data_IF_341829493934
#
_entry.id   IF_341829493934
#
_cell.length_a   1.000
_cell.length_b   1.000
_cell.length_c   1.000
_cell.angle_alpha   90.00
_cell.angle_beta   90.00
_cell.angle_gamma   90.00
#
_symmetry.space_group_name_H-M   'P 1'
#
loop_
_entity.id
_entity.type
_entity.pdbx_description
1 polymer ?
#
# COMPACT_ATOMS: atom_id res chain seq x y z
N UNK A 1 14.55 34.53 -2.81
CA UNK A 1 14.92 36.03 -2.60
C UNK A 1 14.40 36.21 -1.29
N UNK A 2 14.45 36.47 0.26
CA UNK A 2 13.66 36.75 1.44
C UNK A 2 12.61 37.66 1.27
N UNK A 3 11.62 37.26 1.73
CA UNK A 3 10.77 38.42 1.68
C UNK A 3 11.47 39.30 3.31
N UNK A 4 12.02 38.84 4.18
CA UNK A 4 13.18 39.91 4.81
C UNK A 4 14.14 41.10 4.11
N UNK A 5 14.74 40.70 2.94
CA UNK A 5 15.72 41.48 2.25
C UNK A 5 14.86 42.30 1.31
N UNK A 6 13.71 41.78 1.39
CA UNK A 6 12.88 42.91 0.31
C UNK A 6 12.05 43.86 1.59
N UNK A 7 11.73 43.39 2.49
CA UNK A 7 11.10 44.19 3.25
C UNK A 7 12.83 45.35 3.96
N UNK A 8 13.56 45.17 4.07
CA UNK A 8 14.93 45.76 4.00
C UNK A 8 15.26 47.15 3.31
N UNK A 9 15.25 46.46 2.06
CA UNK A 9 15.41 47.30 0.49
C UNK A 9 14.37 48.29 0.80
N UNK A 10 12.81 48.14 0.96
CA UNK A 10 11.64 48.89 1.06
C UNK A 10 11.78 50.24 2.24
N UNK A 11 12.75 49.48 3.04
CA UNK A 11 12.41 50.12 3.95
C UNK A 11 14.23 51.37 4.09
N UNK A 12 15.17 50.92 3.14
CA UNK A 12 15.91 51.50 2.80
C UNK A 12 15.90 52.33 1.74
N UNK A 13 14.89 52.51 1.11
CA UNK A 13 14.24 53.54 -0.53
C UNK A 13 13.29 54.40 0.44
N UNK A 14 12.77 54.26 1.58
CA UNK A 14 12.10 55.33 2.23
C UNK A 14 13.36 55.96 3.02
N UNK A 15 13.93 55.38 3.96
CA UNK A 15 15.01 56.31 4.57
C UNK A 15 15.39 57.33 3.60
N UNK A 16 16.03 57.35 2.43
CA UNK A 16 16.33 57.58 1.44
C UNK A 16 15.89 58.69 1.11
N UNK A 17 14.53 58.66 1.35
CA UNK A 17 13.60 59.74 0.72
C UNK A 17 13.08 59.61 -0.90
N UNK A 18 13.27 58.69 -1.20
CA UNK A 18 12.79 58.30 -2.50
C UNK A 18 11.66 57.93 -3.10
N UNK A 19 10.87 57.03 -1.69
CA UNK A 19 9.34 56.99 -1.71
C UNK A 19 8.69 57.16 -0.43
N UNK A 20 7.22 57.53 -1.13
CA UNK A 20 6.33 58.38 0.25
C UNK A 20 6.01 57.49 1.01
N UNK A 21 5.73 57.92 2.24
CA UNK A 21 5.13 57.13 3.65
C UNK A 21 3.56 56.14 2.70
N UNK A 22 3.16 56.97 1.76
CA UNK A 22 2.06 56.68 1.31
C UNK A 22 2.26 55.44 0.58
N UNK A 23 3.28 55.32 -0.65
CA UNK A 23 3.73 53.90 -1.74
C UNK A 23 4.25 52.96 -0.19
N UNK A 24 4.98 53.28 0.76
CA UNK A 24 5.87 52.27 0.97
C UNK A 24 4.33 51.24 2.18
N UNK A 25 3.34 52.21 2.36
CA UNK A 25 2.32 51.57 3.29
C UNK A 25 1.79 50.06 2.26
N UNK A 26 1.49 50.58 0.81
CA UNK A 26 0.71 49.89 0.10
C UNK A 26 1.89 49.02 -0.11
N UNK A 27 2.91 49.28 -0.75
CA UNK A 27 4.20 47.87 -1.70
C UNK A 27 4.28 47.22 -0.14
N UNK A 28 4.66 47.60 1.38
CA UNK A 28 4.66 46.44 2.80
C UNK A 28 3.61 45.79 2.64
N UNK A 29 2.01 46.23 2.05
CA UNK A 29 0.47 45.29 2.47
C UNK A 29 1.00 43.99 0.97
N UNK A 30 0.74 44.72 0.19
CA UNK A 30 1.48 44.02 -1.13
C UNK A 30 2.64 42.83 -0.77
N UNK A 31 3.86 42.89 0.05
CA UNK A 31 4.59 41.53 0.13
C UNK A 31 4.68 41.04 1.06
N UNK A 32 3.99 41.20 2.12
CA UNK A 32 3.04 40.72 3.38
C UNK A 32 1.60 39.28 2.96
N UNK A 33 1.09 40.36 2.05
CA UNK A 33 0.20 39.01 1.04
C UNK A 33 0.30 38.39 0.29
N UNK A 34 1.55 38.26 -0.30
CA UNK A 34 1.94 37.46 -1.77
C UNK A 34 2.34 36.00 -0.85
N UNK A 35 3.35 36.31 0.20
CA UNK A 35 3.79 35.48 0.97
C UNK A 35 3.28 34.79 1.47
N UNK A 36 2.10 35.52 2.85
CA UNK A 36 1.01 34.72 2.91
C UNK A 36 0.11 34.20 1.95
N UNK A 37 -0.11 34.24 0.93
CA UNK A 37 -0.37 33.67 -0.42
C UNK A 37 0.46 32.25 -0.76
N UNK A 38 1.43 32.37 -0.90
CA UNK A 38 2.32 31.44 -1.54
C UNK A 38 2.66 30.44 0.05
N UNK A 39 2.64 30.68 0.92
CA UNK A 39 2.55 29.63 2.34
C UNK A 39 1.01 28.97 2.41
N UNK A 40 -0.01 29.80 2.28
CA UNK A 40 -1.43 29.09 2.68
C UNK A 40 -1.39 28.06 1.04
N UNK A 41 -0.88 28.65 -0.19
CA UNK A 41 -0.54 27.53 -1.04
C UNK A 41 0.41 26.38 -1.22
N UNK A 42 1.38 26.49 -0.40
CA UNK A 42 2.39 25.02 -0.14
C UNK A 42 1.60 24.74 1.21
N UNK A 43 0.83 24.88 2.48
CA UNK A 43 -0.04 24.01 3.12
C UNK A 43 -0.98 23.34 2.44
N UNK A 44 -1.81 24.10 1.69
CA UNK A 44 -2.87 23.57 1.24
C UNK A 44 -2.26 21.77 0.15
N UNK A 45 -1.34 22.22 -0.49
CA UNK A 45 -0.31 21.33 -1.44
C UNK A 45 -0.17 20.01 -0.01
N UNK A 46 0.25 20.38 1.17
CA UNK A 46 0.37 19.65 1.99
C UNK A 46 -0.40 18.38 2.32
N UNK A 47 -1.55 19.44 2.99
CA UNK A 47 -2.66 18.93 3.14
C UNK A 47 -3.49 17.92 2.26
N UNK A 48 -3.12 18.50 0.89
CA UNK A 48 -4.14 17.59 -0.06
C UNK A 48 -3.30 16.01 -0.05
N UNK A 49 -1.73 15.93 -0.13
CA UNK A 49 -0.75 15.16 -0.02
C UNK A 49 -1.37 14.16 1.33
N UNK A 50 -1.44 14.80 2.30
CA UNK A 50 -1.63 14.02 3.49
C UNK A 50 -3.42 13.07 3.38
N UNK A 51 -4.06 14.04 2.86
CA UNK A 51 -5.49 13.48 2.77
C UNK A 51 -5.32 11.86 1.29
N UNK A 52 -4.92 12.04 0.49
CA UNK A 52 -4.59 11.22 -0.62
C UNK A 52 -3.65 10.07 -0.41
N UNK A 53 -2.89 10.09 0.79
CA UNK A 53 -2.25 9.20 1.59
C UNK A 53 -3.17 8.33 2.19
N UNK A 54 -4.03 9.42 3.44
CA UNK A 54 -5.08 8.36 4.16
C UNK A 54 -6.37 8.07 3.08
N UNK A 55 -6.25 8.71 2.13
CA UNK A 55 -7.65 7.61 1.18
C UNK A 55 -6.98 6.22 0.72
N UNK A 56 -6.11 6.53 0.39
CA UNK A 56 -5.27 5.39 -0.31
C UNK A 56 -5.02 4.09 0.62
N UNK A 57 -4.42 4.50 2.07
CA UNK A 57 -4.56 3.64 3.10
C UNK A 57 -5.61 3.03 3.31
N UNK A 58 -7.10 3.74 3.15
CA UNK A 58 -8.15 3.15 3.74
C UNK A 58 -8.71 2.57 2.40
N UNK A 59 -8.70 2.91 1.27
CA UNK A 59 -8.88 1.78 -0.16
C UNK A 59 -7.99 0.58 0.27
N UNK A 60 -7.00 0.30 0.77
CA UNK A 60 -5.64 -0.95 0.95
C UNK A 60 -6.40 -1.69 1.91
N UNK A 61 -7.14 -1.24 2.97
CA UNK A 61 -7.80 -1.81 4.18
C UNK A 61 -8.66 -2.13 3.09
N UNK A 62 -9.92 -1.92 2.85
CA UNK A 62 -10.76 -1.73 2.24
C UNK A 62 -11.03 -3.71 1.11
N UNK A 63 -9.79 -3.53 0.64
CA UNK A 63 -9.26 -4.23 -0.64
C UNK A 63 -8.43 -5.20 -0.13
N UNK A 64 -7.67 -5.25 1.18
CA UNK A 64 -7.20 -5.97 1.51
C UNK A 64 -8.06 -7.29 2.52
N UNK A 65 -9.33 -7.01 3.40
CA UNK A 65 -10.33 -7.42 3.44
C UNK A 65 -10.71 -8.48 2.41
N UNK A 66 -10.70 -7.98 1.49
CA UNK A 66 -11.12 -8.55 0.49
C UNK A 66 -10.45 -9.94 0.07
N UNK A 67 -9.50 -9.69 0.47
CA UNK A 67 -8.02 -11.02 0.42
C UNK A 67 -8.21 -11.84 1.58
N UNK A 68 -8.11 -11.08 2.95
CA UNK A 68 -8.14 -12.26 4.23
C UNK A 68 -9.41 -13.07 4.04
N UNK A 69 -9.22 -14.22 4.46
CA UNK A 69 -10.41 -15.35 4.54
C UNK A 69 -10.41 -15.04 6.18
N UNK A 70 -11.54 -14.71 6.55
CA UNK A 70 -12.24 -14.23 8.01
C UNK A 70 -12.02 -15.77 8.34
N UNK A 71 -10.88 -16.31 9.63
CA UNK A 71 -11.29 -17.60 9.67
C UNK A 71 -12.16 -17.47 11.20
N UNK A 72 -12.77 -18.94 11.16
CA UNK A 72 -13.53 -19.24 12.05
C UNK A 72 -14.03 -18.52 13.27
N UNK A 73 -12.76 -18.44 13.41
CA UNK A 73 -12.41 -17.45 14.95
C UNK A 73 -11.83 -15.96 15.50
N UNK A 74 -12.29 -15.19 14.30
CA UNK A 74 -12.14 -14.11 14.40
C UNK A 74 -10.92 -13.63 14.43
N UNK A 75 -9.96 -14.30 14.15
CA UNK A 75 -8.67 -14.52 13.89
C UNK A 75 -7.83 -13.85 12.04
N UNK A 76 -8.34 -12.94 11.74
CA UNK A 76 -7.62 -12.52 10.85
C UNK A 76 -5.77 -12.79 10.33
N UNK A 77 -5.18 -13.78 9.70
CA UNK A 77 -4.20 -14.16 8.94
C UNK A 77 -4.13 -13.84 7.33
N UNK A 78 -2.88 -12.91 7.67
CA UNK A 78 -2.45 -12.77 6.32
C UNK A 78 -2.36 -13.73 5.65
N UNK A 79 -2.99 -14.59 4.20
CA UNK A 79 -2.78 -15.58 3.60
C UNK A 79 -1.25 -15.92 3.64
N UNK A 80 -0.60 -17.06 4.09
CA UNK A 80 0.69 -17.49 3.95
C UNK A 80 1.01 -18.61 2.85
N UNK A 81 1.61 -18.16 2.12
CA UNK A 81 1.56 -19.58 0.97
C UNK A 81 2.59 -20.54 1.83
N UNK A 82 2.84 -20.70 2.80
CA UNK A 82 3.77 -21.77 3.96
C UNK A 82 3.03 -22.50 4.23
N UNK A 83 1.44 -22.18 4.52
CA UNK A 83 0.67 -22.99 5.34
C UNK A 83 -0.14 -24.19 3.94
N UNK A 84 -0.01 -23.86 2.78
CA UNK A 84 -0.13 -24.90 1.29
C UNK A 84 1.04 -26.00 1.19
N UNK A 85 2.02 -25.20 1.51
CA UNK A 85 3.00 -26.94 0.77
C UNK A 85 2.95 -27.85 1.86
N UNK A 86 3.27 -27.25 3.29
CA UNK A 86 3.08 -28.71 4.00
C UNK A 86 2.06 -29.52 3.76
N UNK A 87 1.03 -29.20 3.97
CA UNK A 87 -0.49 -29.95 3.22
C UNK A 87 0.14 -30.82 1.98
N UNK A 88 0.56 -30.25 1.20
CA UNK A 88 0.91 -30.94 -0.08
C UNK A 88 1.93 -32.06 0.03
N UNK A 89 2.71 -31.90 0.76
CA UNK A 89 4.00 -32.55 0.90
C UNK A 89 3.34 -33.99 2.37
N UNK A 90 2.25 -33.09 2.91
CA UNK A 90 1.89 -34.88 4.09
C UNK A 90 0.75 -35.98 2.87
N UNK A 91 0.12 -35.18 2.20
CA UNK A 91 -1.24 -35.83 0.78
C UNK A 91 0.24 -36.86 0.16
N UNK A 92 0.86 -36.19 -0.21
CA UNK A 92 1.77 -36.79 -1.03
C UNK A 92 2.81 -38.11 -0.84
N UNK A 93 3.16 -37.73 0.70
CA UNK A 93 3.70 -38.84 1.35
C UNK A 93 2.08 -39.85 1.87
N UNK A 94 1.77 -39.60 2.43
CA UNK A 94 0.23 -40.89 2.55
C UNK A 94 0.05 -41.30 1.45
N UNK A 95 -0.37 -40.74 -0.11
CA UNK A 95 -0.08 -41.16 -1.39
C UNK A 95 0.91 -42.39 -1.84
N UNK A 96 1.86 -41.79 -1.25
CA UNK A 96 2.78 -42.79 -1.41
C UNK A 96 3.34 -43.98 -0.53
N UNK A 97 2.74 -43.89 0.48
CA UNK A 97 2.41 -45.07 1.61
C UNK A 97 1.51 -45.78 1.09
N UNK A 98 0.79 -45.71 0.70
CA UNK A 98 -0.72 -46.64 0.38
C UNK A 98 -0.75 -46.94 -1.55
N UNK A 99 -0.10 -46.26 -2.36
CA UNK A 99 0.40 -46.45 -3.80
C UNK A 99 1.81 -47.59 -3.90
N UNK A 100 2.43 -47.44 -2.90
CA UNK A 100 3.83 -47.78 -3.72
C UNK A 100 3.81 -49.54 -2.92
N UNK A 101 3.24 -49.99 -1.70
CA UNK A 101 2.85 -51.32 -1.46
C UNK A 101 2.28 -52.24 -2.82
N UNK A 102 1.09 -51.55 -3.44
CA UNK A 102 0.19 -52.30 -3.88
C UNK A 102 1.50 -52.52 -5.37
N UNK A 103 1.97 -51.90 -6.00
CA UNK A 103 2.77 -51.97 -7.42
C UNK A 103 3.59 -53.10 -7.18
N UNK A 104 4.72 -52.87 -5.67
CA UNK A 104 5.06 -53.75 -5.68
C UNK A 104 5.06 -55.17 -5.48
N UNK A 105 3.73 -54.96 -4.87
CA UNK A 105 3.10 -56.74 -5.06
C UNK A 105 2.24 -57.12 -6.27
N UNK A 106 2.47 -56.32 -6.98
CA UNK A 106 1.71 -56.52 -8.55
C UNK A 106 0.38 -56.53 -8.80
N UNK A 107 -0.59 -56.02 -7.64
CA UNK A 107 -1.83 -56.07 -7.38
C UNK A 107 -2.19 -55.54 -7.99
N UNK A 108 -3.43 -55.26 -8.88
CA UNK A 108 -4.19 -54.59 -9.49
C UNK A 108 -4.35 -53.42 -8.84
N UNK A 109 -4.54 -52.27 -9.16
CA UNK A 109 -4.87 -50.61 -8.19
C UNK A 109 -6.32 -50.98 -7.98
N UNK A 110 -6.71 -51.76 -6.76
CA UNK A 110 -8.23 -50.96 -6.49
C UNK A 110 -8.35 -50.23 -5.88
N UNK A 111 -8.22 -48.79 -6.21
CA UNK A 111 -8.20 -47.62 -5.43
C UNK A 111 -9.69 -47.57 -4.65
N UNK A 112 -10.09 -47.24 -3.38
CA UNK A 112 -11.05 -46.72 -3.16
C UNK A 112 -11.55 -45.21 -3.52
N UNK A 113 -12.57 -45.36 -4.55
CA UNK A 113 -13.04 -43.89 -4.58
C UNK A 113 -13.30 -42.55 -3.85
N UNK A 114 -12.93 -43.33 -2.15
CA UNK A 114 -12.79 -41.80 -1.14
C UNK A 114 -11.57 -41.43 -1.17
N UNK A 115 -10.63 -41.85 -1.36
CA UNK A 115 -9.07 -41.62 -2.09
C UNK A 115 -8.97 -40.48 -3.11
N UNK A 116 -9.52 -40.76 -4.10
CA UNK A 116 -9.66 -39.97 -5.19
C UNK A 116 -10.40 -38.78 -4.72
N UNK A 117 -11.42 -38.63 -3.91
CA UNK A 117 -11.64 -37.70 -3.60
C UNK A 117 -10.96 -36.80 -2.52
N UNK A 118 -10.52 -37.23 -1.57
CA UNK A 118 -9.38 -36.80 -0.62
C UNK A 118 -7.77 -36.41 -1.24
N UNK A 119 -7.57 -36.44 -2.50
CA UNK A 119 -6.78 -35.79 -3.01
C UNK A 119 -6.74 -34.26 -3.85
N UNK A 120 -8.69 -35.11 -4.42
CA UNK A 120 -8.98 -33.71 -5.83
C UNK A 120 -9.22 -32.22 -4.82
N UNK A 121 -10.20 -32.60 -3.40
CA UNK A 121 -10.41 -31.48 -2.09
C UNK A 121 -9.34 -30.56 -2.87
N UNK A 122 -8.12 -31.08 -1.79
CA UNK A 122 -7.07 -30.40 -1.47
C UNK A 122 -6.43 -29.69 -2.26
N UNK A 123 -6.22 -30.06 -3.41
CA UNK A 123 -5.45 -29.73 -4.32
C UNK A 123 -6.72 -28.38 -5.05
N UNK A 124 -7.97 -28.29 -5.23
CA UNK A 124 -8.88 -27.56 -5.68
C UNK A 124 -8.63 -26.40 -4.33
N UNK A 125 -8.98 -26.31 -3.45
CA UNK A 125 -8.66 -25.56 -2.43
C UNK A 125 -7.27 -24.86 -2.35
N UNK A 126 -6.58 -25.53 -2.35
CA UNK A 126 -5.01 -24.82 -2.78
C UNK A 126 -4.55 -24.16 -3.56
N UNK A 127 -5.36 -24.54 -5.29
CA UNK A 127 -5.48 -23.78 -6.32
C UNK A 127 -6.00 -22.33 -5.45
N UNK A 128 -7.09 -22.46 -5.29
CA UNK A 128 -8.14 -20.81 -4.91
C UNK A 128 -7.03 -20.34 -3.80
N UNK A 129 -6.28 -20.92 -3.79
CA UNK A 129 -5.29 -19.80 -2.12
C UNK A 129 -4.80 -19.48 -3.03
N UNK A 130 -3.65 -20.33 -3.73
CA UNK A 130 -2.65 -19.60 -4.40
C UNK A 130 -2.81 -18.62 -5.45
N UNK A 131 -3.80 -18.74 -6.13
CA UNK A 131 -4.56 -17.32 -6.75
C UNK A 131 -4.65 -16.12 -5.88
N UNK A 132 -5.44 -16.54 -4.99
CA UNK A 132 -5.53 -15.63 -3.95
C UNK A 132 -4.42 -14.71 -3.03
N UNK A 133 -3.50 -15.62 -2.68
CA UNK A 133 -1.97 -14.92 -2.37
C UNK A 133 -1.57 -14.86 -3.58
N UNK A 134 -1.46 -14.52 -4.85
CA UNK A 134 -0.87 -13.91 -6.02
C UNK A 134 -1.19 -12.91 -5.85
N UNK A 135 -2.52 -12.49 -5.96
CA UNK A 135 -3.53 -11.56 -6.31
C UNK A 135 -3.35 -10.27 -5.24
N UNK A 136 -2.91 -11.27 -4.27
CA UNK A 136 -2.92 -9.63 -2.98
C UNK A 136 -1.76 -9.69 -2.69
N UNK A 137 -0.56 -10.15 -3.25
CA UNK A 137 0.83 -10.00 -3.59
C UNK A 137 1.20 -8.91 -4.34
N UNK A 138 0.37 -9.01 -5.79
CA UNK A 138 0.24 -7.62 -6.83
C UNK A 138 -0.38 -6.79 -6.07
N UNK A 139 -1.87 -6.46 -5.30
CA UNK A 139 -2.28 -5.93 -5.10
C UNK A 139 -1.01 -4.77 -3.98
N UNK A 140 -0.60 -5.62 -3.03
CA UNK A 140 0.18 -5.19 -1.84
C UNK A 140 1.15 -4.21 -2.95
N UNK A 141 1.54 -4.83 -3.40
CA UNK A 141 3.07 -4.38 -4.62
C UNK A 141 3.25 -3.10 -5.09
N UNK A 142 1.89 -2.53 -5.64
CA UNK A 142 0.82 -1.50 -6.30
C UNK A 142 0.38 -0.23 -5.06
N UNK A 143 -0.43 -0.89 -4.32
CA UNK A 143 0.00 0.00 -2.96
C UNK A 143 1.43 0.73 -2.48
N UNK A 144 2.37 -0.44 -1.99
CA UNK A 144 3.79 -0.51 -1.74
C UNK A 144 4.38 0.98 -2.93
N UNK A 145 4.05 1.07 -4.11
CA UNK A 145 4.83 1.86 -5.01
C UNK A 145 4.07 3.08 -4.86
N UNK A 146 2.48 3.27 -5.20
CA UNK A 146 1.81 4.78 -5.01
C UNK A 146 2.13 5.04 -3.74
N UNK A 147 2.31 4.43 -2.53
CA UNK A 147 2.58 4.88 -1.01
C UNK A 147 4.38 5.49 -1.41
N UNK A 148 5.12 5.23 -2.18
CA UNK A 148 6.49 5.42 -1.76
C UNK A 148 6.43 6.90 -2.88
N UNK A 149 5.37 6.84 -4.01
CA UNK A 149 5.56 7.93 -5.12
C UNK A 149 4.74 9.10 -4.24
N UNK A 150 3.87 9.17 -2.86
CA UNK A 150 3.14 9.96 -2.60
C UNK A 150 4.00 10.35 -1.55
N UNK A 151 4.89 9.50 -0.67
CA UNK A 151 5.65 10.44 0.18
C UNK A 151 7.04 10.91 -0.75
N UNK A 152 7.57 10.58 -1.37
CA UNK A 152 8.26 11.17 -2.11
C UNK A 152 7.94 12.46 -2.92
N UNK A 153 7.09 12.75 -2.90
CA UNK A 153 6.07 14.22 -3.50
C UNK A 153 6.20 14.83 -2.41
N UNK A 154 5.84 14.23 -0.56
CA UNK A 154 5.41 15.05 0.39
C UNK A 154 7.56 15.59 0.64
N UNK A 155 8.05 15.04 0.24
CA UNK A 155 9.63 15.15 0.49
C UNK A 155 10.28 16.02 -0.57
N UNK A 156 9.44 16.55 -1.30
CA UNK A 156 10.03 17.52 -2.50
C UNK A 156 8.92 18.61 -1.98
N UNK A 157 8.40 18.59 -1.56
CA UNK A 157 7.36 20.04 -1.12
C UNK A 157 7.89 20.59 -0.12
#
# INVERSE_FOLDING_TARGET
MSLVSELEKLEQLHQSGSLSQHEFAIAKRKLLNEDSHDQQVADSQVVKIQNDIEELDRSWLIEREKYMSSAKFGKQRAPSKSGSITYLIWISFAASCFIVPDICRGQDLDFPPIFALTFIVPIVIGVIGYKKATNYELAEAVYQKKRKELLARKAAS
#
